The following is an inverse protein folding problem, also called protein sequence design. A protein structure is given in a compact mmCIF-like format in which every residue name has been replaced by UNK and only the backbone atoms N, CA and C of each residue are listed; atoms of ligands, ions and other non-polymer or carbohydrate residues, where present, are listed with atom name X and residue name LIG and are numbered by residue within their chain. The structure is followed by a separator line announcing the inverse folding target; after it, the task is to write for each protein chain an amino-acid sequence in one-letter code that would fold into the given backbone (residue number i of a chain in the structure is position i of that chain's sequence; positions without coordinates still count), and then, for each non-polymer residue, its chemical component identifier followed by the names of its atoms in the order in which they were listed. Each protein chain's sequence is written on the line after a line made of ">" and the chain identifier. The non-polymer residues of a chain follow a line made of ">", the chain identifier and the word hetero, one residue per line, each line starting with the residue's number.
data_IF_743860010978
#
_entry.id   IF_743860010978
#
_cell.length_a   1.000
_cell.length_b   1.000
_cell.length_c   1.000
_cell.angle_alpha   90.00
_cell.angle_beta   90.00
_cell.angle_gamma   90.00
#
_symmetry.space_group_name_H-M   'P 1'
#
loop_
_entity.id
_entity.type
_entity.pdbx_description
1 polymer ?
#
# COMPACT_ATOMS: atom_id res chain seq x y z
N UNK A 1 18.51 13.14 20.71
CA UNK A 1 19.40 13.00 19.28
C UNK A 1 19.69 14.94 18.48
N UNK A 2 18.12 14.74 18.46
CA UNK A 2 18.58 16.12 16.98
C UNK A 2 19.02 17.40 17.64
N UNK A 3 18.93 17.39 18.76
CA UNK A 3 19.42 18.92 19.34
C UNK A 3 21.18 18.72 19.13
N UNK A 4 22.26 17.98 19.30
CA UNK A 4 23.32 17.31 19.59
C UNK A 4 23.70 17.27 17.90
N UNK A 5 22.57 16.43 16.86
CA UNK A 5 23.22 17.19 15.24
C UNK A 5 23.71 18.55 14.95
N UNK A 6 22.49 19.20 15.47
CA UNK A 6 22.85 20.90 15.19
C UNK A 6 23.76 21.27 15.63
N UNK A 7 24.20 21.14 17.03
CA UNK A 7 25.75 21.62 17.29
C UNK A 7 27.18 21.13 16.77
N UNK A 8 27.05 19.84 16.37
CA UNK A 8 27.79 19.58 15.90
C UNK A 8 28.08 20.02 14.39
N UNK A 9 27.06 20.48 13.21
CA UNK A 9 27.37 21.21 12.16
C UNK A 9 27.46 21.82 12.38
N UNK A 10 26.62 22.84 13.37
CA UNK A 10 27.24 24.53 14.02
C UNK A 10 28.76 24.67 14.34
N UNK A 11 29.32 23.96 14.69
CA UNK A 11 30.57 23.53 15.06
C UNK A 11 31.67 23.54 14.18
N UNK A 12 31.26 22.46 13.03
CA UNK A 12 31.94 22.62 11.61
C UNK A 12 31.84 24.10 11.03
N UNK A 13 30.97 24.57 11.18
CA UNK A 13 30.64 25.82 10.22
C UNK A 13 31.02 27.02 10.71
N UNK A 14 31.57 26.79 12.05
CA UNK A 14 31.86 27.97 12.83
C UNK A 14 33.40 27.62 12.65
N UNK A 15 34.00 26.20 12.56
CA UNK A 15 35.52 26.41 12.33
C UNK A 15 35.71 26.93 11.42
N UNK A 16 34.95 26.80 10.08
CA UNK A 16 35.08 26.64 8.64
C UNK A 16 35.12 28.62 8.68
N UNK A 17 34.33 28.89 9.08
CA UNK A 17 34.26 30.86 9.59
C UNK A 17 35.87 31.50 9.88
N UNK A 18 36.14 30.56 11.42
CA UNK A 18 37.19 30.89 11.51
C UNK A 18 38.51 30.82 10.99
N UNK A 19 38.74 29.95 9.89
CA UNK A 19 39.80 29.21 9.40
C UNK A 19 39.75 30.44 8.22
N UNK A 20 38.36 30.85 7.77
CA UNK A 20 38.60 32.05 6.78
C UNK A 20 38.83 33.28 6.88
N UNK A 21 38.37 33.84 8.76
CA UNK A 21 38.89 35.17 9.21
C UNK A 21 40.54 34.99 9.34
N UNK A 22 41.36 33.84 9.63
CA UNK A 22 42.32 33.58 10.46
C UNK A 22 43.29 33.86 8.93
N UNK A 23 42.88 33.41 8.18
CA UNK A 23 43.75 33.11 6.33
C UNK A 23 43.85 34.44 5.72
N UNK A 24 42.52 35.20 5.98
CA UNK A 24 42.43 36.99 5.62
C UNK A 24 43.14 37.81 6.74
N UNK A 25 43.03 37.69 7.64
CA UNK A 25 44.10 38.36 9.04
C UNK A 25 45.17 37.88 8.69
N UNK A 26 46.25 36.97 8.25
CA UNK A 26 47.05 36.60 8.09
C UNK A 26 47.67 36.75 6.84
N UNK A 27 47.13 37.50 5.86
CA UNK A 27 47.28 37.59 4.37
C UNK A 27 47.62 36.07 3.93
N UNK A 28 47.27 34.94 3.99
CA UNK A 28 47.50 33.61 3.67
C UNK A 28 48.64 33.19 4.62
N UNK A 29 49.33 33.36 5.35
CA UNK A 29 50.61 33.18 5.69
C UNK A 29 51.01 32.20 7.28
N UNK A 30 49.63 31.58 8.01
CA UNK A 30 49.29 31.22 8.67
C UNK A 30 48.71 30.11 8.27
N UNK A 31 48.83 28.63 8.57
CA UNK A 31 48.82 27.45 7.83
C UNK A 31 47.66 26.99 8.15
N UNK A 32 46.77 27.58 9.55
CA UNK A 32 45.75 27.33 10.52
C UNK A 32 45.83 25.17 11.10
N UNK A 33 46.99 24.80 10.79
CA UNK A 33 47.20 23.89 11.04
C UNK A 33 45.76 22.79 11.96
N UNK A 34 45.73 23.59 13.14
CA UNK A 34 44.70 22.84 14.28
C UNK A 34 43.20 23.51 13.91
N UNK A 35 43.26 23.98 13.03
CA UNK A 35 41.64 24.11 13.04
C UNK A 35 41.36 23.42 11.76
N UNK A 36 42.41 23.15 10.98
CA UNK A 36 42.32 22.00 9.34
C UNK A 36 42.05 20.53 10.07
N UNK A 37 43.13 20.42 11.05
CA UNK A 37 42.70 19.20 11.82
C UNK A 37 41.11 19.30 12.63
N UNK A 38 40.81 19.87 13.54
CA UNK A 38 39.41 20.14 14.02
C UNK A 38 38.26 20.13 13.17
N UNK A 39 38.79 20.35 11.90
CA UNK A 39 37.56 20.58 10.68
C UNK A 39 37.62 19.04 10.21
N UNK A 40 39.03 18.27 10.01
CA UNK A 40 39.07 16.79 9.59
C UNK A 40 38.06 15.89 10.37
N UNK A 41 38.62 16.45 11.70
CA UNK A 41 37.83 15.16 12.91
C UNK A 41 36.45 15.53 13.13
N UNK A 42 35.72 16.79 12.88
CA UNK A 42 34.46 17.48 12.61
C UNK A 42 33.86 16.59 11.71
N UNK A 43 34.12 16.57 10.61
CA UNK A 43 34.14 15.96 9.25
C UNK A 43 33.31 14.45 9.46
N UNK A 44 34.76 13.73 9.73
CA UNK A 44 34.59 12.56 9.83
C UNK A 44 33.42 12.04 11.19
N UNK A 45 33.61 12.96 11.93
CA UNK A 45 32.28 12.66 13.09
C UNK A 45 30.61 13.00 12.48
N UNK A 46 30.73 13.87 11.62
CA UNK A 46 29.58 14.24 10.80
C UNK A 46 29.00 12.87 10.06
N UNK A 47 30.42 12.70 9.27
CA UNK A 47 29.45 11.44 8.03
C UNK A 47 29.39 10.29 9.05
N UNK A 48 30.21 9.86 9.88
CA UNK A 48 29.88 8.70 11.18
C UNK A 48 28.34 8.87 11.50
N UNK A 49 28.18 9.75 12.14
CA UNK A 49 26.87 9.86 12.74
C UNK A 49 25.99 10.17 11.55
N UNK A 50 26.20 10.47 10.43
CA UNK A 50 25.00 10.56 9.08
C UNK A 50 24.20 9.32 9.06
N UNK A 51 25.57 8.32 8.92
CA UNK A 51 25.58 6.80 8.42
C UNK A 51 24.84 6.44 9.87
N UNK A 52 25.13 6.57 10.87
CA UNK A 52 24.15 5.83 12.51
C UNK A 52 22.88 6.68 12.08
N UNK A 53 22.46 7.61 11.54
CA UNK A 53 21.01 7.95 11.70
C UNK A 53 20.49 7.76 10.50
N UNK A 54 20.78 7.35 9.76
CA UNK A 54 20.25 6.16 8.27
C UNK A 54 20.08 4.86 8.91
N UNK A 55 21.06 4.29 9.82
CA UNK A 55 20.43 3.28 10.16
C UNK A 55 19.33 3.41 11.14
N UNK A 56 19.91 4.21 11.81
CA UNK A 56 18.65 3.95 13.27
C UNK A 56 17.09 3.93 12.24
N UNK A 57 17.18 5.26 11.68
CA UNK A 57 15.92 5.94 10.99
C UNK A 57 15.69 4.55 10.18
N UNK A 58 16.35 4.06 9.52
CA UNK A 58 15.87 2.80 9.29
C UNK A 58 14.98 1.28 9.93
N UNK A 59 15.84 1.55 11.08
CA UNK A 59 14.77 0.56 11.80
C UNK A 59 13.96 0.93 12.62
N UNK A 60 13.62 2.32 12.83
CA UNK A 60 12.85 2.81 13.53
C UNK A 60 11.60 2.33 12.45
N UNK A 61 11.94 2.69 11.37
CA UNK A 61 10.78 2.75 10.49
C UNK A 61 10.38 1.41 10.08
N UNK A 62 11.15 0.47 9.84
CA UNK A 62 11.09 -0.82 9.92
C UNK A 62 9.78 -1.60 11.27
N UNK A 63 10.11 -1.34 12.24
CA UNK A 63 9.72 -1.52 14.00
C UNK A 63 8.01 -0.13 13.79
N UNK A 64 7.93 0.20 13.26
CA UNK A 64 6.32 1.41 12.92
C UNK A 64 5.52 0.97 11.89
N UNK A 65 6.34 0.14 11.13
CA UNK A 65 5.40 -0.15 10.13
C UNK A 65 4.74 -1.70 10.83
N UNK A 66 5.18 -2.09 11.60
CA UNK A 66 5.14 -3.80 12.12
C UNK A 66 3.97 -3.34 13.03
N UNK A 67 3.98 -1.89 13.87
CA UNK A 67 2.66 -1.65 14.48
C UNK A 67 1.01 -1.40 13.89
N UNK A 68 0.23 -1.96 14.01
CA UNK A 68 -1.09 -1.98 13.60
C UNK A 68 -1.43 -0.83 13.73
N UNK A 69 -3.03 -0.30 13.46
CA UNK A 69 -3.22 0.64 13.53
C UNK A 69 -4.03 0.93 15.01
N UNK A 70 -4.36 1.92 15.18
CA UNK A 70 -5.22 1.93 17.06
C UNK A 70 -6.60 2.10 16.86
N UNK A 71 -7.23 0.52 17.00
CA UNK A 71 -8.47 -0.04 17.68
C UNK A 71 -9.09 0.88 18.07
N UNK A 72 -10.83 1.41 17.30
CA UNK A 72 -11.81 2.18 18.06
C UNK A 72 -12.00 1.08 19.31
N UNK A 73 -12.78 2.13 20.25
CA UNK A 73 -13.31 1.44 21.72
C UNK A 73 -14.50 0.47 21.38
N UNK A 74 -15.20 0.64 20.29
CA UNK A 74 -16.58 -0.46 19.94
C UNK A 74 -16.24 -1.45 19.23
N UNK A 75 -14.80 -1.72 18.94
CA UNK A 75 -14.43 -3.01 17.95
C UNK A 75 -14.44 -4.59 18.89
N UNK A 76 -15.28 -5.08 19.03
CA UNK A 76 -15.26 -6.49 19.58
C UNK A 76 -13.86 -7.20 19.82
N UNK A 77 -13.19 -7.38 20.87
CA UNK A 77 -12.03 -8.36 21.45
C UNK A 77 -12.42 -9.75 20.91
N UNK A 78 -11.57 -10.38 19.90
CA UNK A 78 -11.74 -11.57 19.60
C UNK A 78 -10.42 -12.15 19.03
N UNK A 79 -10.20 -13.08 18.81
CA UNK A 79 -8.77 -13.37 18.47
C UNK A 79 -8.83 -14.44 17.01
N UNK A 80 -10.41 -14.81 17.03
CA UNK A 80 -10.50 -15.31 15.93
C UNK A 80 -12.21 -15.05 14.91
N UNK A 81 -12.69 -15.23 13.98
CA UNK A 81 -14.06 -14.93 13.41
C UNK A 81 -15.21 -15.47 14.08
N UNK A 82 -15.40 -15.98 14.81
CA UNK A 82 -16.18 -17.11 15.84
C UNK A 82 -16.62 -15.76 16.52
N UNK A 83 -15.78 -14.95 17.31
CA UNK A 83 -16.27 -13.69 18.22
C UNK A 83 -16.58 -12.27 17.00
N UNK A 84 -17.42 -12.60 16.04
CA UNK A 84 -17.84 -11.89 15.32
C UNK A 84 -19.34 -11.10 15.75
N UNK A 85 -19.38 -10.01 15.84
CA UNK A 85 -20.70 -9.71 16.50
C UNK A 85 -21.76 -9.61 15.37
N UNK A 86 -23.03 -10.00 15.29
CA UNK A 86 -23.86 -9.72 14.32
C UNK A 86 -24.66 -8.80 14.83
N UNK A 87 -23.97 -7.53 13.73
CA UNK A 87 -25.11 -6.03 13.71
C UNK A 87 -26.50 -6.07 13.43
N UNK A 88 -26.45 -7.09 12.35
CA UNK A 88 -28.15 -6.74 11.96
C UNK A 88 -28.06 -7.91 10.95
N UNK A 89 -29.31 -8.15 10.69
CA UNK A 89 -29.87 -9.22 9.69
C UNK A 89 -31.27 -8.58 8.82
N UNK A 90 -31.22 -8.89 7.91
CA UNK A 90 -31.93 -8.40 6.79
C UNK A 90 -32.58 -9.48 6.18
N UNK A 91 -33.80 -9.26 5.25
CA UNK A 91 -34.75 -10.38 4.68
C UNK A 91 -34.53 -11.83 5.61
N UNK A 92 -35.65 -12.57 5.13
CA UNK A 92 -35.52 -14.10 5.64
C UNK A 92 -34.71 -15.24 4.83
N UNK A 93 -33.82 -15.94 4.94
CA UNK A 93 -32.98 -16.97 4.24
C UNK A 93 -34.27 -17.81 3.06
N UNK A 94 -33.59 -18.07 2.06
CA UNK A 94 -34.57 -19.21 1.40
C UNK A 94 -33.91 -21.01 2.15
N UNK A 95 -35.52 -21.33 2.29
CA UNK A 95 -35.56 -22.76 2.86
C UNK A 95 -34.54 -23.58 1.90
N UNK A 96 -34.16 -23.58 0.87
CA UNK A 96 -33.33 -24.57 0.08
C UNK A 96 -32.19 -25.59 0.43
N UNK A 97 -32.69 -26.92 0.83
CA UNK A 97 -31.90 -27.78 1.01
C UNK A 97 -31.09 -28.30 0.38
N UNK A 98 -30.01 -27.92 -0.19
CA UNK A 98 -28.88 -28.16 -1.00
C UNK A 98 -27.88 -29.68 -1.11
N UNK A 99 -28.29 -30.59 -1.93
CA UNK A 99 -27.88 -31.78 -1.84
C UNK A 99 -27.01 -32.05 -2.91
N UNK A 100 -26.77 -30.99 -3.99
CA UNK A 100 -26.28 -31.48 -5.09
C UNK A 100 -26.34 -32.51 -6.73
N UNK A 101 -27.64 -32.90 -6.52
CA UNK A 101 -28.26 -33.65 -6.92
C UNK A 101 -29.82 -33.62 -7.90
N UNK A 102 -30.80 -32.92 -7.00
CA UNK A 102 -31.73 -33.08 -7.38
C UNK A 102 -31.80 -31.06 -8.41
N UNK A 103 -32.88 -31.16 -9.67
CA UNK A 103 -32.37 -29.93 -10.04
C UNK A 103 -33.57 -29.00 -8.99
N UNK A 104 -32.88 -27.46 -8.97
CA UNK A 104 -33.16 -27.28 -8.12
C UNK A 104 -32.62 -27.00 -6.31
N UNK A 105 -31.68 -27.68 -6.24
CA UNK A 105 -31.28 -28.17 -5.17
C UNK A 105 -29.46 -28.43 -5.50
N UNK A 106 -28.90 -27.75 -6.21
CA UNK A 106 -27.99 -27.61 -6.28
C UNK A 106 -26.74 -26.50 -6.19
N UNK A 107 -25.76 -27.03 -6.11
CA UNK A 107 -24.35 -25.71 -6.03
C UNK A 107 -24.41 -24.98 -7.10
N UNK A 108 -24.03 -23.46 -6.78
CA UNK A 108 -23.97 -22.87 -7.74
C UNK A 108 -22.94 -22.98 -9.13
N UNK A 109 -21.61 -23.67 -8.81
CA UNK A 109 -20.68 -24.00 -9.78
C UNK A 109 -21.66 -25.40 -10.55
N UNK A 110 -22.58 -26.03 -10.36
CA UNK A 110 -23.47 -27.07 -10.99
C UNK A 110 -24.23 -26.87 -11.85
N UNK A 111 -24.83 -24.94 -11.17
CA UNK A 111 -25.97 -24.63 -11.81
C UNK A 111 -25.07 -23.76 -12.96
N UNK A 112 -23.77 -22.74 -13.10
CA UNK A 112 -23.69 -22.49 -14.04
C UNK A 112 -23.11 -23.05 -14.97
N UNK A 113 -22.38 -24.02 -14.45
CA UNK A 113 -21.60 -25.27 -15.46
C UNK A 113 -23.29 -25.84 -16.12
N UNK A 114 -24.36 -26.49 -16.11
CA UNK A 114 -25.37 -26.58 -16.77
C UNK A 114 -25.91 -25.48 -17.38
N UNK A 115 -26.07 -24.25 -16.93
CA UNK A 115 -26.15 -23.06 -17.70
C UNK A 115 -25.25 -22.61 -19.58
N UNK A 116 -24.51 -23.20 -19.18
CA UNK A 116 -23.42 -23.21 -20.40
C UNK A 116 -22.22 -21.51 -19.58
N UNK A 117 -22.72 -21.25 -18.45
CA UNK A 117 -22.58 -19.46 -17.87
C UNK A 117 -20.99 -19.70 -17.75
N UNK A 118 -20.43 -20.99 -17.61
CA UNK A 118 -19.03 -21.08 -17.24
C UNK A 118 -18.59 -22.33 -17.63
N UNK A 119 -17.30 -22.31 -17.80
CA UNK A 119 -16.23 -23.45 -18.12
C UNK A 119 -15.28 -23.73 -17.31
N UNK A 120 -14.98 -24.22 -16.42
CA UNK A 120 -13.85 -24.21 -15.77
C UNK A 120 -12.94 -25.36 -15.92
N UNK A 121 -13.06 -25.70 -16.66
CA UNK A 121 -11.94 -27.03 -17.37
C UNK A 121 -11.38 -26.66 -18.17
N UNK A 122 -11.70 -25.69 -19.24
CA UNK A 122 -11.02 -25.42 -19.78
C UNK A 122 -9.92 -24.19 -19.89
N UNK A 123 -10.46 -23.45 -18.61
CA UNK A 123 -9.77 -22.56 -17.40
C UNK A 123 -8.78 -23.01 -17.20
N UNK A 124 -8.82 -23.89 -16.43
CA UNK A 124 -7.71 -25.19 -15.60
C UNK A 124 -6.62 -25.13 -16.64
N UNK A 125 -7.27 -25.75 -17.97
CA UNK A 125 -6.28 -25.74 -18.44
C UNK A 125 -5.13 -25.04 -19.83
N UNK A 126 -5.68 -23.66 -19.10
CA UNK A 126 -5.16 -22.53 -19.92
C UNK A 126 -4.42 -21.69 -18.47
N UNK A 127 -4.49 -21.70 -17.62
CA UNK A 127 -4.08 -20.59 -16.72
C UNK A 127 -3.70 -21.82 -15.26
N UNK A 128 -4.49 -22.75 -14.69
CA UNK A 128 -4.02 -23.80 -13.67
C UNK A 128 -5.39 -23.80 -12.91
N UNK A 129 -4.99 -24.14 -11.64
CA UNK A 129 -6.02 -24.09 -10.59
C UNK A 129 -6.87 -22.91 -10.40
N UNK A 130 -7.98 -23.19 -10.06
CA UNK A 130 -8.68 -22.08 -9.97
C UNK A 130 -9.34 -21.71 -11.45
N UNK A 131 -8.44 -21.35 -12.88
CA UNK A 131 -8.61 -21.29 -13.47
C UNK A 131 -10.14 -21.58 -14.34
N UNK A 132 -10.78 -20.26 -14.77
CA UNK A 132 -12.26 -20.11 -15.15
C UNK A 132 -12.97 -19.74 -16.65
N UNK A 133 -13.07 -19.98 -17.61
CA UNK A 133 -14.15 -18.97 -18.55
C UNK A 133 -15.73 -18.71 -17.71
N UNK A 134 -16.08 -17.36 -18.09
CA UNK A 134 -17.00 -16.86 -18.03
C UNK A 134 -17.36 -16.86 -19.13
N UNK A 135 -19.24 -17.47 -20.07
CA UNK A 135 -19.54 -17.47 -21.27
C UNK A 135 -20.94 -17.62 -21.53
N UNK A 136 -21.62 -16.77 -22.17
CA UNK A 136 -23.22 -16.88 -22.25
C UNK A 136 -23.90 -15.48 -21.60
N UNK A 137 -24.42 -16.18 -20.86
CA UNK A 137 -25.47 -15.69 -19.73
C UNK A 137 -24.78 -15.16 -18.88
N UNK A 138 -23.33 -16.18 -18.27
CA UNK A 138 -22.09 -15.94 -16.94
C UNK A 138 -21.79 -14.47 -17.34
N UNK A 139 -21.23 -14.04 -18.87
CA UNK A 139 -20.43 -12.76 -19.06
C UNK A 139 -22.10 -11.52 -18.72
N UNK A 140 -22.65 -12.03 -19.62
CA UNK A 140 -24.39 -10.77 -19.31
C UNK A 140 -24.19 -10.59 -17.75
N UNK A 141 -24.78 -11.75 -17.40
CA UNK A 141 -24.48 -11.27 -15.53
C UNK A 141 -23.60 -10.65 -15.00
N UNK A 142 -22.22 -10.85 -15.37
CA UNK A 142 -21.42 -10.32 -14.64
C UNK A 142 -20.94 -8.87 -15.13
N UNK A 143 -21.24 -8.20 -16.72
CA UNK A 143 -21.60 -6.94 -17.04
C UNK A 143 -22.72 -6.40 -16.04
N UNK A 144 -23.79 -6.97 -16.33
CA UNK A 144 -25.04 -6.11 -15.33
C UNK A 144 -24.81 -5.96 -14.03
N UNK A 145 -24.12 -6.85 -13.00
CA UNK A 145 -23.67 -6.80 -11.71
C UNK A 145 -22.75 -5.22 -12.04
N UNK A 146 -21.96 -5.35 -12.86
CA UNK A 146 -20.74 -4.36 -12.41
C UNK A 146 -21.65 -3.22 -12.76
N UNK A 147 -22.40 -3.04 -13.99
CA UNK A 147 -23.12 -2.05 -13.96
C UNK A 147 -24.02 -1.57 -13.26
N UNK A 148 -24.61 -2.03 -12.33
CA UNK A 148 -25.70 -1.78 -11.51
C UNK A 148 -25.26 -1.33 -10.31
N UNK A 149 -24.06 -2.21 -9.91
CA UNK A 149 -23.58 -1.52 -8.71
C UNK A 149 -22.47 -0.03 -9.20
N UNK A 150 -22.11 0.16 -9.89
CA UNK A 150 -21.53 1.48 -10.41
C UNK A 150 -22.46 2.67 -10.61
N UNK A 151 -23.86 2.07 -11.37
CA UNK A 151 -24.68 2.93 -11.51
C UNK A 151 -25.19 3.68 -9.99
N UNK A 152 -25.85 2.53 -9.08
CA UNK A 152 -26.20 2.57 -8.25
C UNK A 152 -24.60 3.86 -7.14
N UNK A 153 -23.94 3.58 -7.12
CA UNK A 153 -22.88 4.36 -6.41
C UNK A 153 -22.60 5.57 -7.03
N UNK A 154 -22.92 5.82 -8.78
CA UNK A 154 -22.84 7.19 -9.02
C UNK A 154 -23.68 8.20 -8.84
N UNK A 155 -25.14 7.44 -8.78
CA UNK A 155 -25.99 7.81 -8.19
C UNK A 155 -26.17 8.32 -6.85
N UNK A 156 -25.49 7.99 -5.98
CA UNK A 156 -25.26 8.07 -4.41
C UNK A 156 -23.73 8.93 -4.58
N UNK A 157 -23.63 9.70 -5.60
CA UNK A 157 -22.53 10.98 -5.70
C UNK A 157 -20.94 10.49 -5.43
N UNK A 158 -20.77 9.14 -5.67
CA UNK A 158 -19.61 8.75 -6.08
C UNK A 158 -18.82 9.04 -7.28
N UNK A 159 -17.43 9.17 -7.40
CA UNK A 159 -17.04 9.20 -8.90
C UNK A 159 -16.41 7.81 -9.29
N UNK A 160 -16.63 7.98 -10.49
CA UNK A 160 -16.35 6.34 -11.03
C UNK A 160 -14.81 6.29 -11.28
N UNK A 161 -14.01 5.88 -11.04
CA UNK A 161 -12.98 5.83 -11.07
C UNK A 161 -12.38 4.31 -11.69
N UNK A 162 -11.82 4.13 -12.56
CA UNK A 162 -10.94 2.86 -12.72
C UNK A 162 -9.54 3.18 -12.67
N UNK A 163 -8.43 2.13 -11.69
CA UNK A 163 -7.01 2.56 -11.57
C UNK A 163 -6.83 1.54 -12.42
N UNK A 164 -5.27 1.80 -12.56
CA UNK A 164 -4.31 0.53 -13.21
C UNK A 164 -4.61 -0.66 -12.56
N UNK A 165 -4.02 -1.81 -13.18
CA UNK A 165 -4.61 -3.09 -12.47
C UNK A 165 -3.18 -3.68 -12.38
N UNK A 166 -1.75 -2.63 -11.98
CA UNK A 166 -0.43 -2.84 -11.71
C UNK A 166 -0.19 -1.86 -11.34
N UNK A 167 0.80 -2.06 -10.12
CA UNK A 167 1.62 -0.99 -9.34
C UNK A 167 3.29 -0.83 -8.90
N UNK A 168 3.97 -0.06 -9.15
CA UNK A 168 5.06 -0.05 -8.92
C UNK A 168 5.40 -0.62 -7.30
N UNK A 169 6.40 -1.14 -7.13
CA UNK A 169 6.93 -2.11 -5.48
C UNK A 169 7.20 -1.14 -4.86
N UNK A 170 7.42 -0.09 -4.99
CA UNK A 170 7.75 1.07 -4.24
C UNK A 170 6.08 1.90 -3.67
N UNK A 171 5.39 2.07 -4.63
CA UNK A 171 3.81 2.36 -4.26
C UNK A 171 2.98 1.59 -3.72
N UNK A 172 3.04 -0.12 -3.96
CA UNK A 172 2.13 -0.98 -3.58
C UNK A 172 2.62 -1.28 -2.01
N UNK A 173 4.25 -1.27 -1.60
CA UNK A 173 4.45 -1.13 -0.43
C UNK A 173 4.06 -0.09 0.83
N UNK A 174 3.19 0.85 0.15
CA UNK A 174 2.59 2.23 1.35
C UNK A 174 1.21 1.69 1.26
N UNK A 175 0.49 0.77 0.44
CA UNK A 175 -0.91 0.24 0.48
C UNK A 175 -1.20 -0.66 0.85
N UNK A 176 0.11 -1.65 0.82
CA UNK A 176 -0.66 -3.19 1.46
C UNK A 176 0.32 -3.65 2.50
N UNK A 177 0.21 -4.32 3.47
CA UNK A 177 0.34 -4.91 4.35
C UNK A 177 1.99 -5.42 3.56
N UNK A 178 3.06 -5.35 4.26
CA UNK A 178 4.39 -6.23 3.90
C UNK A 178 4.68 -7.42 3.47
N UNK A 179 3.12 -8.10 4.75
CA UNK A 179 3.06 -9.77 4.76
C UNK A 179 2.56 -10.67 3.42
N UNK A 180 1.70 -9.63 3.03
CA UNK A 180 0.95 -10.21 1.74
C UNK A 180 1.67 -9.84 0.27
N UNK A 181 2.86 -9.18 0.39
CA UNK A 181 3.33 -8.77 -0.90
C UNK A 181 3.64 -10.28 -1.61
N UNK A 182 4.30 -11.16 -0.81
CA UNK A 182 5.25 -12.53 -1.47
C UNK A 182 4.74 -13.41 -1.91
N UNK A 183 3.24 -13.57 -1.03
CA UNK A 183 2.26 -14.92 -1.14
C UNK A 183 1.32 -14.43 -1.38
N UNK A 184 0.50 -13.15 -2.21
CA UNK A 184 -0.60 -12.97 -2.48
C UNK A 184 -0.61 -12.16 -3.62
N UNK A 185 0.35 -11.37 -3.79
CA UNK A 185 0.34 -10.53 -5.20
C UNK A 185 1.29 -11.47 -6.71
N UNK A 186 0.55 -11.01 -7.46
CA UNK A 186 1.10 -11.44 -8.53
C UNK A 186 2.25 -10.36 -9.42
N UNK A 187 3.51 -10.55 -8.87
CA UNK A 187 5.07 -10.11 -10.03
C UNK A 187 4.72 -10.14 -11.26
N UNK A 188 4.68 -9.18 -11.69
CA UNK A 188 5.28 -8.94 -13.01
C UNK A 188 6.70 -8.52 -13.12
N UNK A 189 7.25 -9.17 -14.15
CA UNK A 189 8.91 -8.88 -14.13
C UNK A 189 9.03 -8.02 -15.39
N UNK A 190 9.51 -7.01 -15.33
CA UNK A 190 10.24 -6.13 -16.98
C UNK A 190 11.44 -6.00 -16.89
N UNK A 191 11.98 -5.74 -17.60
CA UNK A 191 13.73 -5.19 -17.27
C UNK A 191 13.96 -3.87 -17.11
N UNK A 192 13.01 -2.69 -17.20
CA UNK A 192 12.91 -1.73 -16.26
C UNK A 192 12.33 -1.33 -14.58
N UNK A 193 12.05 -2.51 -13.99
CA UNK A 193 11.63 -2.44 -12.86
C UNK A 193 10.63 -3.25 -12.34
N UNK A 194 10.11 -3.75 -10.84
CA UNK A 194 9.37 -4.35 -10.18
C UNK A 194 7.63 -3.58 -10.27
N UNK A 195 6.61 -4.84 -10.62
CA UNK A 195 5.63 -4.54 -10.93
C UNK A 195 4.65 -5.56 -10.21
N UNK A 196 3.22 -4.73 -9.36
CA UNK A 196 2.46 -5.97 -8.92
C UNK A 196 1.15 -6.03 -9.25
N UNK A 197 0.40 -6.95 -9.57
CA UNK A 197 -0.87 -6.89 -9.51
C UNK A 197 -1.39 -6.13 -8.60
N UNK A 198 -2.78 -5.50 -8.83
CA UNK A 198 -3.52 -5.30 -7.41
C UNK A 198 -4.26 -6.82 -7.67
N UNK A 199 -4.70 -6.20 -6.08
CA UNK A 199 -5.75 -7.22 -5.63
C UNK A 199 -6.78 -6.69 -4.89
N UNK A 200 -7.11 -5.96 -5.23
CA UNK A 200 -8.41 -4.91 -5.20
C UNK A 200 -8.00 -3.51 -5.45
N UNK A 201 -9.30 -2.72 -6.06
CA UNK A 201 -8.88 -1.01 -6.54
C UNK A 201 -8.45 0.02 -5.24
N UNK A 202 -8.92 -0.69 -4.19
CA UNK A 202 -8.68 0.32 -3.05
C UNK A 202 -7.08 0.79 -3.15
N UNK A 203 -5.96 -0.32 -3.34
CA UNK A 203 -4.74 -0.02 -2.83
C UNK A 203 -3.92 1.19 -4.61
N UNK A 204 -4.36 1.08 -5.95
CA UNK A 204 -4.45 2.39 -6.68
C UNK A 204 -5.26 3.57 -6.28
N UNK A 205 -6.16 3.17 -5.54
CA UNK A 205 -6.99 4.16 -5.56
C UNK A 205 -6.45 5.51 -3.85
N UNK A 206 -5.95 4.60 -3.10
CA UNK A 206 -5.56 4.85 -1.34
C UNK A 206 -4.33 5.72 -2.30
N UNK A 207 -3.55 4.92 -3.08
CA UNK A 207 -2.19 6.12 -3.86
C UNK A 207 -2.30 7.41 -4.64
N UNK A 208 -3.87 6.86 -5.22
CA UNK A 208 -4.27 8.30 -6.07
C UNK A 208 -3.86 9.36 -5.85
N UNK A 209 -3.67 9.93 -4.22
CA UNK A 209 -3.56 11.26 -3.66
C UNK A 209 -2.24 11.13 -3.43
N UNK A 210 -1.14 10.28 -3.50
CA UNK A 210 0.07 10.41 -3.21
C UNK A 210 1.00 11.60 -3.35
N UNK A 211 1.71 12.45 -2.28
CA UNK A 211 1.67 13.56 -2.77
C UNK A 211 0.90 14.59 -2.70
N UNK A 212 -0.34 14.75 -2.72
CA UNK A 212 -1.34 15.87 -3.10
C UNK A 212 -1.64 16.61 -2.01
N UNK A 213 -1.66 17.70 -2.21
CA UNK A 213 -2.85 18.00 -0.88
C UNK A 213 -3.94 18.61 -1.09
N UNK A 214 -4.86 17.77 -0.10
CA UNK A 214 -6.65 17.88 -0.85
C UNK A 214 -6.68 19.02 0.68
N UNK A 215 -8.02 20.29 0.15
CA UNK A 215 -8.75 21.52 0.80
C UNK A 215 -10.13 20.49 1.25
N UNK A 216 -9.90 21.44 2.19
CA UNK A 216 -11.01 20.91 3.44
C UNK A 216 -12.34 21.29 2.41
N UNK A 217 -12.50 21.87 1.53
CA UNK A 217 -13.86 22.22 0.88
C UNK A 217 -13.93 20.91 -0.36
N UNK A 218 -12.53 20.09 -0.51
CA UNK A 218 -12.59 19.05 -1.28
C UNK A 218 -13.51 18.25 -0.71
N UNK A 219 -13.43 18.07 -0.14
CA UNK A 219 -14.17 16.93 1.24
C UNK A 219 -15.29 16.84 1.45
N UNK A 220 -16.27 15.44 1.50
CA UNK A 220 -15.38 14.10 1.25
C UNK A 220 -15.48 13.78 0.01
N UNK A 221 -13.70 13.83 -0.65
CA UNK A 221 -13.44 12.42 -2.10
C UNK A 221 -14.47 11.59 -1.54
N UNK A 222 -15.17 10.56 -2.47
CA UNK A 222 -15.85 9.28 -2.76
C UNK A 222 -15.26 8.82 -4.01
N UNK A 223 -14.87 7.70 -4.04
CA UNK A 223 -14.66 7.09 -5.05
C UNK A 223 -15.40 5.52 -5.58
N UNK A 224 -15.64 5.02 -6.71
CA UNK A 224 -16.66 3.75 -6.91
C UNK A 224 -14.99 3.18 -8.15
N UNK A 225 -14.70 2.28 -7.84
CA UNK A 225 -13.37 1.52 -8.60
C UNK A 225 -13.63 0.38 -8.67
#
# INVERSE_FOLDING_TARGET
>A
MQKRFRSDHRVYYQIQKEITQKKKASKGKDPCTEELVRKAEGEKKIQEQEKLVAEVAKSRDAAVHSIGNIILPDVPVGNDEDNNEVYKKWGQPRQILVDGKTPGHLYHHQIMYMLGAMDQERGINIVGHRGYFLRGVGVLLNMALINYGMSLLVKKGYTALQPPFFMKKDIMAETAELGDFDEQLYKVRENDGEYYLIATSEQPISAYHRKEWIDEDQLPLRYAG
#
